data_IF_192744797993
#
_entry.id   IF_192744797993
#
_cell.length_a   1.000
_cell.length_b   1.000
_cell.length_c   1.000
_cell.angle_alpha   90.00
_cell.angle_beta   90.00
_cell.angle_gamma   90.00
#
_symmetry.space_group_name_H-M   'P 1'
#
loop_
_entity.id
_entity.type
_entity.pdbx_description
1 polymer ?
#
# COMPACT_ATOMS: atom_id res chain seq x y z
N UNK A 1 -14.16 17.10 -10.72
CA UNK A 1 -14.95 17.01 -9.83
C UNK A 1 -14.94 15.47 -9.33
N UNK A 2 -13.70 14.85 -8.54
CA UNK A 2 -13.61 13.81 -7.61
C UNK A 2 -13.49 14.00 -6.35
N UNK A 3 -14.58 13.77 -5.50
CA UNK A 3 -14.67 14.32 -4.37
C UNK A 3 -13.81 13.42 -3.42
N UNK A 4 -12.73 13.50 -3.19
CA UNK A 4 -11.78 13.59 -2.03
C UNK A 4 -12.53 13.74 -0.90
N UNK A 5 -13.37 13.12 -0.26
CA UNK A 5 -14.54 12.97 0.77
C UNK A 5 -13.30 12.13 1.87
N UNK A 6 -12.42 13.35 2.50
CA UNK A 6 -11.63 12.55 3.20
C UNK A 6 -12.72 13.74 4.91
N UNK A 7 -13.21 12.31 5.10
CA UNK A 7 -14.39 12.51 6.31
C UNK A 7 -13.34 12.60 7.59
N UNK A 8 -13.47 13.85 8.15
CA UNK A 8 -12.76 13.65 9.18
C UNK A 8 -14.05 13.76 10.82
N UNK A 9 -13.74 13.16 11.01
CA UNK A 9 -14.60 13.11 12.34
C UNK A 9 -14.69 12.20 13.31
N UNK A 10 -14.02 12.52 14.79
CA UNK A 10 -14.50 12.19 15.99
C UNK A 10 -13.93 10.36 16.42
N UNK A 11 -12.92 10.56 17.42
CA UNK A 11 -12.29 9.54 18.11
C UNK A 11 -12.93 8.09 18.10
N UNK A 12 -12.84 6.93 17.91
CA UNK A 12 -12.84 5.54 18.44
C UNK A 12 -12.00 4.81 18.22
N UNK A 13 -11.43 4.10 19.03
CA UNK A 13 -10.48 2.83 18.83
C UNK A 13 -11.47 1.76 17.79
N UNK A 14 -11.51 1.96 16.62
CA UNK A 14 -12.07 0.98 15.90
C UNK A 14 -11.40 0.74 14.88
N UNK A 15 -11.15 -0.52 14.01
CA UNK A 15 -10.32 -0.82 12.90
C UNK A 15 -11.93 -0.31 11.90
N UNK A 16 -11.45 0.67 11.12
CA UNK A 16 -11.95 1.25 9.91
C UNK A 16 -11.24 1.09 9.00
N UNK A 17 -12.21 -0.12 8.27
CA UNK A 17 -11.96 -0.50 6.76
C UNK A 17 -12.77 0.37 5.71
N UNK A 18 -11.86 1.36 5.50
CA UNK A 18 -12.42 2.35 4.18
C UNK A 18 -12.16 1.45 2.67
N UNK A 19 -13.50 1.00 1.63
CA UNK A 19 -12.94 0.56 0.52
C UNK A 19 -12.14 1.63 -0.07
N UNK A 20 -11.01 1.24 -0.13
CA UNK A 20 -10.37 2.01 -1.38
C UNK A 20 -10.12 1.81 -3.02
N UNK A 21 -10.74 2.51 -3.58
CA UNK A 21 -10.10 2.61 -5.19
C UNK A 21 -8.54 3.14 -5.54
N UNK A 22 -7.84 2.72 -6.10
CA UNK A 22 -6.34 2.68 -6.06
C UNK A 22 -5.89 3.84 -7.74
N UNK A 23 -5.72 4.70 -7.33
CA UNK A 23 -5.24 6.37 -7.91
C UNK A 23 -5.52 6.02 -9.61
N UNK A 24 -6.07 5.96 -10.52
CA UNK A 24 -5.81 5.92 -11.89
C UNK A 24 -4.92 6.39 -12.79
N UNK A 25 -3.95 7.56 -11.66
CA UNK A 25 -2.97 8.72 -12.62
C UNK A 25 -1.88 8.64 -12.04
N UNK A 26 -0.74 8.74 -12.72
CA UNK A 26 0.47 8.72 -11.80
C UNK A 26 0.38 9.98 -10.67
N UNK A 27 -0.04 11.47 -11.12
CA UNK A 27 -0.33 12.56 -10.74
C UNK A 27 -1.00 11.94 -8.79
N UNK A 28 -2.10 11.33 -9.09
CA UNK A 28 -2.95 11.09 -8.17
C UNK A 28 -2.46 10.14 -7.13
N UNK A 29 -1.90 9.24 -7.74
CA UNK A 29 -0.70 8.24 -6.68
C UNK A 29 0.26 9.04 -6.13
N UNK A 30 0.72 10.27 -6.74
CA UNK A 30 1.97 10.94 -6.03
C UNK A 30 1.18 12.26 -4.74
N UNK A 31 0.02 12.53 -5.09
CA UNK A 31 -0.62 13.25 -4.08
C UNK A 31 -1.23 12.39 -2.97
N UNK A 32 -1.31 10.89 -3.35
CA UNK A 32 -2.02 9.59 -2.29
C UNK A 32 -0.83 9.37 -1.26
N UNK A 33 0.40 9.07 -1.92
CA UNK A 33 1.42 8.41 -1.52
C UNK A 33 2.16 9.92 -0.53
N UNK A 34 1.82 10.82 -0.87
CA UNK A 34 2.37 12.05 -0.04
C UNK A 34 1.71 12.09 1.59
N UNK A 35 0.76 12.02 1.03
CA UNK A 35 -0.15 12.34 2.37
C UNK A 35 -0.69 10.68 3.47
N UNK A 36 0.12 9.54 2.36
CA UNK A 36 0.14 8.47 3.37
C UNK A 36 1.41 8.07 4.34
N UNK A 37 1.48 8.65 5.39
CA UNK A 37 2.65 8.50 6.16
C UNK A 37 2.13 7.60 6.96
N UNK A 38 1.47 7.08 7.32
CA UNK A 38 1.10 5.92 8.13
C UNK A 38 0.06 4.86 7.71
N UNK A 39 -0.21 4.49 6.42
CA UNK A 39 -0.73 3.74 6.30
C UNK A 39 -0.46 2.33 5.59
N UNK A 40 -1.46 1.09 5.86
CA UNK A 40 -1.06 -0.15 4.94
C UNK A 40 -2.27 -0.76 4.84
N UNK A 41 -1.89 -1.03 3.13
CA UNK A 41 -3.20 -1.69 2.60
C UNK A 41 -3.15 -2.56 2.95
N UNK A 42 -4.50 -3.79 3.25
CA UNK A 42 -4.87 -4.80 2.98
C UNK A 42 -5.22 -5.34 1.53
N UNK A 43 -5.05 -6.18 1.29
CA UNK A 43 -5.97 -6.96 -0.09
C UNK A 43 -6.87 -8.24 0.76
N UNK A 44 -8.12 -8.24 0.40
CA UNK A 44 -9.05 -9.21 0.89
C UNK A 44 -9.07 -9.68 -0.36
N UNK A 45 -8.95 -10.78 -1.33
CA UNK A 45 -9.12 -11.30 -2.17
C UNK A 45 -8.74 -12.90 -2.12
N UNK A 46 -9.15 -13.70 -2.14
CA UNK A 46 -8.46 -14.91 -1.87
C UNK A 46 -6.43 -15.71 -1.21
N UNK A 47 -5.76 -14.01 -1.64
CA UNK A 47 -4.49 -13.36 -0.69
C UNK A 47 -4.28 -12.48 0.05
N UNK A 48 -4.34 -13.18 1.52
CA UNK A 48 -4.41 -11.73 2.33
C UNK A 48 -2.69 -11.23 2.54
N UNK A 49 -3.06 -10.23 2.58
CA UNK A 49 -1.09 -9.30 2.26
C UNK A 49 -1.16 -7.87 2.73
N UNK A 50 -0.09 -7.54 2.94
CA UNK A 50 0.27 -5.75 3.50
C UNK A 50 1.07 -5.45 2.18
N UNK A 51 0.62 -4.08 1.95
CA UNK A 51 1.20 -3.15 1.02
C UNK A 51 1.59 -2.26 1.66
N UNK A 52 3.48 -1.62 1.59
CA UNK A 52 3.55 -1.22 2.62
C UNK A 52 4.04 0.15 1.66
N UNK A 53 3.70 1.65 1.61
CA UNK A 53 4.58 2.26 0.58
C UNK A 53 5.76 2.98 1.27
N UNK A 54 7.20 2.67 0.87
CA UNK A 54 8.22 3.14 0.85
C UNK A 54 8.89 4.20 -0.25
N UNK A 55 9.97 4.93 0.13
CA UNK A 55 10.53 5.73 -0.96
C UNK A 55 10.99 4.76 -2.32
N UNK A 56 11.49 5.01 -3.55
CA UNK A 56 11.89 4.35 -4.53
C UNK A 56 13.05 3.65 -4.25
N UNK A 57 14.13 4.36 -3.25
CA UNK A 57 15.24 4.05 -3.30
C UNK A 57 15.54 2.61 -2.50
N UNK A 58 14.47 2.27 -1.85
CA UNK A 58 14.40 1.31 -0.47
C UNK A 58 13.75 0.25 -1.32
N UNK A 59 13.09 -0.09 -2.97
CA UNK A 59 12.81 -0.65 -3.22
C UNK A 59 13.75 -1.39 -4.48
N UNK A 60 15.07 -0.61 -4.78
CA UNK A 60 15.80 -0.64 -5.78
C UNK A 60 17.16 -1.29 -4.73
N UNK A 61 16.91 -1.54 -3.68
CA UNK A 61 18.13 -2.02 -2.29
C UNK A 61 17.58 -3.44 -2.14
N UNK A 62 17.74 -4.32 -2.27
CA UNK A 62 17.52 -5.59 -1.84
C UNK A 62 17.90 -5.81 -0.17
N UNK A 63 18.99 -5.52 0.10
CA UNK A 63 19.52 -5.35 1.35
C UNK A 63 18.21 -4.52 2.34
N UNK A 64 18.14 -3.04 1.81
CA UNK A 64 17.32 -2.04 2.41
C UNK A 64 15.27 -2.50 2.73
N UNK A 65 15.21 -3.09 1.27
CA UNK A 65 14.05 -3.58 1.21
C UNK A 65 13.55 -4.91 2.06
N UNK A 66 14.58 -5.72 2.35
CA UNK A 66 14.40 -6.70 3.44
C UNK A 66 14.41 -6.29 4.79
N UNK A 67 14.96 -5.35 4.92
CA UNK A 67 14.98 -4.95 6.36
C UNK A 67 13.63 -3.83 6.48
N UNK A 68 13.21 -2.90 5.62
CA UNK A 68 12.00 -2.45 5.31
C UNK A 68 10.66 -3.62 6.07
N UNK A 69 10.51 -5.16 4.89
CA UNK A 69 9.93 -6.08 5.39
C UNK A 69 9.67 -6.79 6.74
N UNK A 70 11.13 -7.16 7.21
CA UNK A 70 11.44 -7.06 8.39
C UNK A 70 10.58 -6.48 9.70
N UNK A 71 11.29 -4.86 9.28
CA UNK A 71 10.47 -4.36 10.17
C UNK A 71 9.10 -4.14 10.08
N UNK A 72 8.46 -3.90 9.45
CA UNK A 72 6.73 -4.32 8.49
C UNK A 72 6.16 -5.36 9.54
N UNK A 73 6.82 -6.67 9.26
CA UNK A 73 6.79 -7.61 9.53
C UNK A 73 6.10 -7.67 11.27
N UNK A 74 6.10 -6.71 11.79
CA UNK A 74 5.92 -6.57 13.15
C UNK A 74 4.67 -6.33 13.62
N UNK A 75 4.11 -5.23 12.93
CA UNK A 75 2.76 -4.98 12.58
C UNK A 75 1.79 -5.61 12.13
N UNK A 76 2.55 -6.41 10.97
CA UNK A 76 1.58 -7.55 10.47
C UNK A 76 1.75 -8.52 10.22
N UNK A 77 1.81 -9.42 12.00
CA UNK A 77 2.44 -10.90 12.22
C UNK A 77 1.44 -12.07 10.79
N UNK A 78 2.48 -12.67 10.29
CA UNK A 78 1.58 -13.58 9.48
C UNK A 78 1.17 -13.34 8.03
N UNK A 79 1.11 -12.27 7.75
CA UNK A 79 0.93 -11.44 7.04
C UNK A 79 2.22 -11.82 5.83
N UNK A 80 1.85 -11.74 4.21
CA UNK A 80 3.36 -11.66 3.48
C UNK A 80 3.35 -9.82 3.18
N UNK A 81 4.64 -9.21 3.56
CA UNK A 81 4.57 -8.09 3.30
C UNK A 81 5.16 -7.91 1.39
N UNK A 82 4.57 -6.99 1.20
CA UNK A 82 4.37 -6.14 -0.04
C UNK A 82 5.05 -4.64 -0.16
N UNK A 83 6.24 -3.86 -0.22
CA UNK A 83 6.76 -2.85 -0.43
C UNK A 83 6.00 -2.19 -1.30
N UNK A 84 5.37 -1.02 -1.25
CA UNK A 84 5.36 -0.23 -3.00
C UNK A 84 6.11 1.44 -3.05
N UNK A 85 6.80 1.74 -4.12
CA UNK A 85 6.98 2.31 -3.98
C UNK A 85 6.80 3.46 -5.54
N UNK A 86 6.77 4.51 -5.53
CA UNK A 86 6.48 5.28 -7.18
C UNK A 86 7.85 5.23 -7.92
N UNK A 87 7.59 4.20 -8.97
CA UNK A 87 8.69 4.58 -10.43
C UNK A 87 9.06 5.57 -10.56
N UNK A 88 9.80 5.47 -11.29
CA UNK A 88 10.13 7.03 -12.50
C UNK A 88 9.10 7.50 -12.96
N UNK A 89 8.77 6.39 -13.78
CA UNK A 89 7.84 6.17 -14.77
C UNK A 89 6.12 7.39 -14.12
N UNK A 90 6.13 6.93 -12.48
CA UNK A 90 4.85 7.45 -12.22
C UNK A 90 3.75 6.36 -11.89
N UNK A 91 4.09 5.09 -12.30
CA UNK A 91 3.84 3.77 -12.03
C UNK A 91 4.28 3.20 -10.71
N UNK A 92 3.14 2.73 -10.00
CA UNK A 92 3.76 1.58 -8.38
C UNK A 92 4.40 0.55 -9.23
N UNK A 93 5.53 0.69 -8.03
CA UNK A 93 6.68 -0.75 -8.44
C UNK A 93 6.57 -1.11 -7.08
N UNK A 94 6.05 -2.20 -7.54
CA UNK A 94 5.96 -3.25 -6.01
C UNK A 94 7.40 -4.55 -5.79
N UNK A 95 7.67 -4.70 -4.27
CA UNK A 95 8.80 -5.52 -4.15
C UNK A 95 8.76 -6.21 -2.82
N UNK A 96 8.57 -7.66 -2.76
CA UNK A 96 7.52 -8.86 -2.15
C UNK A 96 7.94 -10.23 -2.87
N UNK A 97 6.98 -10.84 -2.30
CA UNK A 97 6.88 -12.16 -2.88
C UNK A 97 6.28 -12.24 -4.02
N UNK A 98 6.92 -13.30 -5.25
CA UNK A 98 6.62 -12.92 -6.52
C UNK A 98 5.19 -12.84 -7.15
N UNK A 99 4.46 -14.19 -6.93
CA UNK A 99 3.01 -14.26 -6.84
C UNK A 99 2.42 -13.16 -6.73
N UNK A 100 2.30 -12.75 -5.30
CA UNK A 100 1.82 -11.13 -5.27
C UNK A 100 2.05 -10.33 -6.12
N UNK A 101 3.38 -9.96 -6.14
CA UNK A 101 3.76 -9.18 -6.89
C UNK A 101 3.37 -9.40 -8.41
N UNK A 102 3.61 -10.15 -9.12
CA UNK A 102 2.77 -10.53 -10.32
C UNK A 102 1.30 -10.14 -10.24
N UNK A 103 1.07 -10.94 -9.57
CA UNK A 103 -0.66 -10.40 -9.49
C UNK A 103 -1.08 -9.15 -9.39
N UNK A 104 -0.36 -8.04 -8.69
CA UNK A 104 -0.31 -6.27 -8.74
C UNK A 104 0.12 -5.76 -10.07
N UNK A 105 0.72 -6.53 -10.76
CA UNK A 105 0.96 -5.86 -11.47
C UNK A 105 0.71 -5.77 -12.95
N UNK A 106 -0.30 -7.58 -12.97
CA UNK A 106 -1.69 -7.78 -13.81
C UNK A 106 -2.91 -7.36 -13.47
N UNK A 107 -3.01 -6.81 -11.96
CA UNK A 107 -4.16 -6.05 -11.90
C UNK A 107 -4.35 -4.88 -10.92
N UNK A 108 -3.77 -3.65 -11.50
CA UNK A 108 -3.56 -2.51 -10.69
C UNK A 108 -4.77 -1.93 -10.19
N UNK A 109 -5.72 -2.03 -11.10
CA UNK A 109 -6.97 -1.81 -10.72
C UNK A 109 -8.07 -1.95 -9.93
N UNK A 110 -8.47 -3.37 -10.20
CA UNK A 110 -9.06 -4.34 -10.31
C UNK A 110 -10.22 -4.77 -9.06
N UNK A 111 -9.41 -4.22 -8.09
CA UNK A 111 -10.05 -4.52 -6.28
C UNK A 111 -10.18 -3.50 -5.70
N UNK A 112 -11.20 -3.64 -5.01
CA UNK A 112 -11.01 -2.54 -3.85
C UNK A 112 -10.13 -3.36 -2.64
N UNK A 113 -9.15 -2.07 -2.21
CA UNK A 113 -8.62 -2.43 -1.10
C UNK A 113 -8.56 -1.57 -0.04
N UNK A 114 -8.38 -2.57 1.40
CA UNK A 114 -8.58 -2.02 2.73
C UNK A 114 -7.62 -1.19 3.22
N UNK A 115 -8.16 0.33 3.64
CA UNK A 115 -6.46 1.14 4.40
C UNK A 115 -6.88 0.69 5.80
N UNK A 116 -5.39 0.26 6.00
CA UNK A 116 -5.73 0.22 8.05
C UNK A 116 -4.50 1.27 8.36
N UNK A 117 -4.97 2.41 9.06
CA UNK A 117 -4.07 3.24 9.31
C UNK A 117 -3.15 2.99 10.61
N UNK A 118 -2.00 2.46 10.62
CA UNK A 118 -1.07 1.94 11.78
C UNK A 118 -1.00 3.30 12.85
N UNK A 119 -1.31 3.41 14.14
CA UNK A 119 -0.85 4.28 14.87
C UNK A 119 0.50 4.39 15.89
#
# INVERSE_FOLDING_TARGET
LLSLSIYHHGESRHHFSLLFVPPATAAEWRIFMFNMTDGVIVKEDGFKFAIVPVKYQIIKNKHQAEKAQEKSSLEFPGMPIILMAMGINGVPEYYGQEDIVNYLNNNPTRSPWKLFKVK
#
